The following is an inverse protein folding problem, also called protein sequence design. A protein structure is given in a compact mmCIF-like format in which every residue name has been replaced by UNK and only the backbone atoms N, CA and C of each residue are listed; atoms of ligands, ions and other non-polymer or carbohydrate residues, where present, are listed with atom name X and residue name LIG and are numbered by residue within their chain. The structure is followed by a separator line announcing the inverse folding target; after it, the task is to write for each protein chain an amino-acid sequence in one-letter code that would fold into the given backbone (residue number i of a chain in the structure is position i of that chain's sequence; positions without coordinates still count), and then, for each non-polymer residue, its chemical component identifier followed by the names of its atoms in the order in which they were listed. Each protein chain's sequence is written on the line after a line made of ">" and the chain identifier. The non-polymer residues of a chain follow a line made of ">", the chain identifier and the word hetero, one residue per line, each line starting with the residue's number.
data_IF_310577431684
#
_entry.id   IF_310577431684
#
_cell.length_a   1.000
_cell.length_b   1.000
_cell.length_c   1.000
_cell.angle_alpha   90.00
_cell.angle_beta   90.00
_cell.angle_gamma   90.00
#
_symmetry.space_group_name_H-M   'P 1'
#
loop_
_entity.id
_entity.type
_entity.pdbx_description
1 polymer ?
#
# COMPACT_ATOMS: atom_id res chain seq x y z
N UNK A 1 -8.47 -5.95 8.37
CA UNK A 1 -7.99 -6.69 7.64
C UNK A 1 -9.10 -6.55 6.10
N UNK A 2 -8.86 -7.02 5.06
CA UNK A 2 -9.83 -7.43 4.03
C UNK A 2 -10.10 -6.15 3.21
N UNK A 3 -9.38 -4.85 3.58
CA UNK A 3 -9.85 -3.51 2.60
C UNK A 3 -9.08 -3.20 1.33
N UNK A 4 -8.04 -4.29 1.09
CA UNK A 4 -7.03 -3.44 0.13
C UNK A 4 -8.52 -3.36 -1.53
N UNK A 5 -8.01 -1.93 -1.93
CA UNK A 5 -8.15 -1.97 -3.10
C UNK A 5 -9.83 -0.87 -2.44
N UNK A 6 -10.43 -1.23 -1.68
CA UNK A 6 -11.63 -0.17 -1.54
C UNK A 6 -11.38 1.03 -0.72
N UNK A 7 -12.04 2.10 -1.02
CA UNK A 7 -11.98 3.58 -1.23
C UNK A 7 -11.88 4.00 0.24
N UNK A 8 -11.05 4.30 0.91
CA UNK A 8 -10.87 5.19 2.13
C UNK A 8 -11.49 5.66 2.53
N UNK A 9 -12.30 5.90 3.93
CA UNK A 9 -13.85 6.28 4.02
C UNK A 9 -13.40 7.88 4.61
N UNK A 10 -11.83 8.01 4.69
CA UNK A 10 -11.42 9.45 4.89
C UNK A 10 -10.94 10.42 3.22
N UNK A 11 -10.62 9.86 2.69
CA UNK A 11 -10.03 10.84 1.42
C UNK A 11 -10.55 9.90 0.29
N UNK A 12 -11.15 8.81 -0.07
CA UNK A 12 -11.72 8.09 -0.93
C UNK A 12 -10.72 7.04 -1.65
N UNK A 13 -9.18 7.46 -1.59
CA UNK A 13 -8.25 6.93 -1.75
C UNK A 13 -8.07 5.54 -1.82
N UNK A 14 -7.64 4.24 -2.92
CA UNK A 14 -7.48 3.14 -2.85
C UNK A 14 -6.85 3.09 -1.53
N UNK A 15 -7.62 1.86 -0.45
CA UNK A 15 -6.36 1.20 0.25
C UNK A 15 -5.16 0.62 0.28
N UNK A 16 -4.25 0.02 0.39
CA UNK A 16 -3.13 -0.33 0.02
C UNK A 16 -2.71 -1.56 1.12
N UNK A 17 -2.29 -2.45 0.56
CA UNK A 17 -1.55 -3.52 1.88
C UNK A 17 -0.34 -3.77 1.57
N UNK A 18 0.07 -4.24 2.62
CA UNK A 18 1.61 -5.04 2.95
C UNK A 18 1.47 -6.02 3.59
N UNK A 19 2.13 -7.13 3.21
CA UNK A 19 2.54 -8.39 3.79
C UNK A 19 3.90 -8.24 4.43
N UNK A 20 3.77 -8.72 5.82
CA UNK A 20 5.26 -9.15 6.18
C UNK A 20 4.74 -10.68 7.13
N UNK A 21 5.84 -11.44 6.11
CA UNK A 21 5.55 -12.96 6.56
C UNK A 21 4.19 -13.66 6.53
N UNK A 22 3.23 -14.06 7.51
CA UNK A 22 2.21 -14.45 7.74
C UNK A 22 1.43 -13.33 7.84
N UNK A 23 1.44 -12.26 8.21
CA UNK A 23 0.37 -10.93 8.37
C UNK A 23 0.39 -9.83 7.11
N UNK A 24 -0.93 -9.70 7.30
CA UNK A 24 -1.18 -8.33 5.93
C UNK A 24 -1.55 -7.24 6.80
N UNK A 25 -1.46 -6.07 6.60
CA UNK A 25 -1.61 -4.86 7.21
C UNK A 25 -2.60 -4.20 5.70
N UNK A 26 -3.79 -3.14 6.02
CA UNK A 26 -4.22 -2.73 4.95
C UNK A 26 -4.07 -1.14 5.46
N UNK A 27 -3.94 0.13 4.76
CA UNK A 27 -3.64 1.16 5.32
C UNK A 27 -4.07 2.37 4.02
N UNK A 28 -4.37 3.26 4.22
CA UNK A 28 -4.28 4.71 3.00
C UNK A 28 -3.19 5.09 3.38
N UNK A 29 -2.55 5.24 1.78
CA UNK A 29 -1.23 5.99 1.23
C UNK A 29 -1.07 7.44 1.78
N UNK A 30 -2.27 8.22 0.95
CA UNK A 30 -2.47 9.48 1.39
C UNK A 30 -2.75 9.76 2.89
N UNK A 31 -3.68 9.09 3.22
CA UNK A 31 -3.74 9.90 4.81
C UNK A 31 -2.86 9.16 5.82
N UNK A 32 -2.23 8.13 5.83
CA UNK A 32 -1.49 7.40 6.93
C UNK A 32 0.24 7.47 6.80
N UNK A 33 0.64 7.47 5.19
CA UNK A 33 2.48 7.84 5.18
C UNK A 33 2.21 8.79 3.83
N UNK A 34 1.29 10.18 3.82
CA UNK A 34 1.53 10.80 3.13
C UNK A 34 1.66 10.91 1.52
N UNK A 35 1.27 9.93 1.46
CA UNK A 35 1.40 9.46 -0.28
C UNK A 35 1.93 8.77 -0.21
N UNK A 36 3.35 8.00 0.78
CA UNK A 36 4.12 6.93 0.25
C UNK A 36 3.52 5.85 0.37
N UNK A 37 4.14 5.25 -0.79
CA UNK A 37 4.07 3.41 -0.27
C UNK A 37 4.59 2.41 0.55
N UNK A 38 4.14 2.21 1.39
CA UNK A 38 5.16 1.26 2.32
C UNK A 38 5.36 -0.02 1.71
N UNK A 39 7.07 -0.33 1.92
CA UNK A 39 7.14 -1.67 0.70
C UNK A 39 6.68 -3.03 1.46
N UNK A 40 6.13 -3.90 0.62
CA UNK A 40 5.27 -4.90 0.52
C UNK A 40 6.63 -5.93 0.11
N UNK A 41 6.86 -6.56 1.47
CA UNK A 41 7.60 -8.03 1.33
C UNK A 41 7.73 -8.65 -0.17
N UNK A 42 6.57 -8.86 -0.45
CA UNK A 42 6.40 -10.38 -1.94
C UNK A 42 6.44 -9.38 -2.82
N UNK A 43 6.00 -7.84 -2.99
CA UNK A 43 5.92 -7.02 -4.15
C UNK A 43 7.14 -6.57 -4.29
N UNK A 44 8.08 -5.78 -3.49
CA UNK A 44 9.12 -5.31 -3.19
C UNK A 44 10.58 -6.41 -4.11
N UNK A 45 10.31 -8.23 -3.38
CA UNK A 45 11.09 -9.15 -3.97
C UNK A 45 10.91 -9.12 -5.44
N UNK A 46 9.54 -9.21 -6.35
CA UNK A 46 9.13 -9.09 -7.52
C UNK A 46 9.69 -8.31 -8.18
N UNK A 47 9.69 -7.23 -7.65
CA UNK A 47 9.65 -5.73 -8.90
C UNK A 47 10.69 -5.09 -8.26
N UNK A 48 11.77 -5.05 -7.25
CA UNK A 48 12.89 -4.80 -7.11
C UNK A 48 12.64 -2.83 -6.95
N UNK A 49 13.36 -2.71 -8.14
CA UNK A 49 13.62 -1.24 -8.25
C UNK A 49 12.30 -0.71 -9.11
N UNK A 50 11.48 -1.49 -9.82
CA UNK A 50 10.30 -0.93 -10.17
C UNK A 50 8.93 -0.91 -9.30
N UNK A 51 9.52 -1.28 -8.02
CA UNK A 51 8.64 -0.88 -7.13
C UNK A 51 8.55 0.67 -6.76
N UNK A 52 6.66 0.94 -6.54
CA UNK A 52 6.30 2.27 -6.78
C UNK A 52 6.76 2.88 -5.48
N UNK A 53 7.34 4.24 -5.42
CA UNK A 53 7.68 4.93 -4.56
C UNK A 53 6.37 6.16 -3.43
N UNK A 54 5.25 6.46 -4.36
CA UNK A 54 4.27 7.05 -4.23
C UNK A 54 3.07 6.38 -4.73
N UNK A 55 2.00 6.54 -4.28
CA UNK A 55 0.51 6.39 -4.64
C UNK A 55 -0.18 6.79 -6.38
N UNK A 56 1.05 7.75 -6.23
CA UNK A 56 0.48 8.93 -7.41
C UNK A 56 1.55 7.99 -8.69
N UNK A 57 2.29 6.88 -8.69
CA UNK A 57 3.25 6.15 -9.57
C UNK A 57 2.36 5.20 -9.75
N UNK A 58 1.11 4.35 -9.15
CA UNK A 58 0.79 3.14 -8.92
C UNK A 58 -0.60 3.31 -10.37
#
# INVERSE_FOLDING_TARGET
>A
HGRFGKPCPVCGTPVQRIRYASNETNYCARCQTDGKLLADRALSRLLKQDWPKSIDEL
#
